data_IF_955570531370
#
_entry.id   IF_955570531370
#
_cell.length_a   1.000
_cell.length_b   1.000
_cell.length_c   1.000
_cell.angle_alpha   90.00
_cell.angle_beta   90.00
_cell.angle_gamma   90.00
#
_symmetry.space_group_name_H-M   'P 1'
#
loop_
_entity.id
_entity.type
_entity.pdbx_description
1 polymer ?
#
# COMPACT_ATOMS: atom_id res chain seq x y z
N UNK A 1 -17.49 23.63 13.12
CA UNK A 1 -17.46 22.38 13.99
C UNK A 1 -15.48 22.97 13.83
N UNK A 2 -15.79 22.99 15.54
CA UNK A 2 -15.00 23.73 16.47
C UNK A 2 -13.56 22.22 16.24
N UNK A 3 -12.54 22.79 15.43
CA UNK A 3 -11.65 21.50 15.78
C UNK A 3 -10.41 21.97 17.69
N UNK A 4 -10.85 20.66 18.15
CA UNK A 4 -10.37 20.89 19.85
C UNK A 4 -8.88 20.26 19.78
N UNK A 5 -8.10 21.18 18.87
CA UNK A 5 -7.02 21.38 19.39
C UNK A 5 -6.33 21.57 20.50
N UNK A 6 -6.19 20.42 21.38
CA UNK A 6 -5.31 20.30 22.84
C UNK A 6 -4.19 20.65 22.39
N UNK A 7 -3.36 22.37 23.52
CA UNK A 7 -2.30 22.96 23.47
C UNK A 7 -1.19 21.73 23.25
N UNK A 8 -0.35 21.79 22.88
CA UNK A 8 0.97 21.01 22.37
C UNK A 8 1.51 20.51 24.39
N UNK A 9 2.15 19.51 24.86
CA UNK A 9 2.18 19.66 26.34
C UNK A 9 3.53 20.56 26.29
N UNK A 10 3.44 21.27 27.12
CA UNK A 10 4.58 22.13 27.30
C UNK A 10 6.06 22.01 27.16
N UNK A 11 6.17 19.92 27.39
CA UNK A 11 7.52 19.82 27.51
C UNK A 11 7.78 18.85 26.31
N UNK A 12 7.17 18.94 24.99
CA UNK A 12 6.99 18.44 24.16
C UNK A 12 8.43 18.91 23.24
N UNK A 13 9.53 17.46 23.06
CA UNK A 13 10.79 17.66 22.19
C UNK A 13 10.71 16.67 20.21
N UNK A 14 11.26 17.23 20.10
CA UNK A 14 11.39 16.42 18.40
C UNK A 14 11.27 14.85 18.82
N UNK A 15 12.20 14.50 19.84
CA UNK A 15 12.53 12.90 20.30
C UNK A 15 11.32 12.93 20.87
N UNK A 16 10.41 12.69 21.64
CA UNK A 16 9.44 12.63 22.43
C UNK A 16 8.23 12.85 20.82
N UNK A 17 7.81 13.93 20.32
CA UNK A 17 7.12 13.58 19.04
C UNK A 17 7.29 12.46 18.32
N UNK A 18 8.25 11.94 17.86
CA UNK A 18 8.77 11.25 17.06
C UNK A 18 8.57 9.90 17.75
N UNK A 19 8.62 9.61 18.95
CA UNK A 19 9.01 8.22 19.41
C UNK A 19 10.26 7.57 19.54
N UNK A 20 11.43 8.68 19.47
CA UNK A 20 12.75 8.03 18.62
C UNK A 20 13.57 7.31 20.32
N UNK A 21 13.07 7.61 21.14
CA UNK A 21 13.45 5.94 22.08
C UNK A 21 13.17 5.19 21.38
N UNK A 22 11.90 4.90 21.26
CA UNK A 22 11.55 3.90 21.15
C UNK A 22 11.93 3.19 19.77
N UNK A 23 12.03 3.77 18.79
CA UNK A 23 12.32 3.66 17.12
C UNK A 23 13.70 3.12 17.02
N UNK A 24 14.24 3.77 17.85
CA UNK A 24 16.25 3.73 17.67
C UNK A 24 16.54 2.03 18.48
N UNK A 25 15.36 2.10 19.15
CA UNK A 25 15.70 0.99 20.44
C UNK A 25 14.88 -0.53 19.75
N UNK A 26 14.51 -0.29 18.35
CA UNK A 26 14.00 -1.75 18.04
C UNK A 26 14.85 -2.27 17.18
N UNK A 27 16.31 -1.83 16.79
CA UNK A 27 16.88 -2.77 16.02
C UNK A 27 17.76 -3.52 17.15
N UNK A 28 17.82 -4.57 16.63
CA UNK A 28 18.05 -5.79 17.86
C UNK A 28 19.20 -7.39 16.61
N UNK A 29 20.09 -6.38 16.36
CA UNK A 29 20.59 -7.84 15.54
C UNK A 29 20.66 -9.42 16.46
N UNK A 30 20.89 -10.34 15.94
CA UNK A 30 20.87 -11.68 16.42
C UNK A 30 22.65 -12.24 16.23
N UNK A 31 23.03 -11.72 15.11
CA UNK A 31 24.53 -12.17 15.58
C UNK A 31 25.67 -10.91 15.63
N UNK A 32 26.60 -11.25 15.22
CA UNK A 32 27.38 -10.07 15.99
C UNK A 32 28.05 -9.56 14.35
N UNK A 33 27.74 -9.84 13.16
CA UNK A 33 28.46 -9.84 11.59
C UNK A 33 28.06 -8.27 11.45
N UNK A 34 28.70 -7.16 10.86
CA UNK A 34 28.37 -6.21 10.90
C UNK A 34 27.17 -5.21 9.70
N UNK A 35 26.86 -6.57 8.65
CA UNK A 35 25.56 -5.92 7.50
C UNK A 35 24.06 -6.37 8.24
N UNK A 36 24.40 -7.11 9.63
CA UNK A 36 22.88 -7.25 9.88
C UNK A 36 22.28 -6.14 10.21
N UNK A 37 22.66 -5.21 10.76
CA UNK A 37 22.56 -3.48 11.17
C UNK A 37 21.66 -3.47 9.79
N UNK A 38 22.20 -3.56 8.64
CA UNK A 38 21.56 -2.91 7.48
C UNK A 38 20.37 -3.85 7.02
N UNK A 39 20.46 -4.94 7.01
CA UNK A 39 19.47 -5.57 6.81
C UNK A 39 18.10 -5.38 7.97
N UNK A 40 18.59 -5.09 9.31
CA UNK A 40 17.17 -4.53 10.00
C UNK A 40 16.86 -3.20 9.67
N UNK A 41 17.56 -2.80 9.16
CA UNK A 41 17.18 -1.25 8.71
C UNK A 41 16.10 -0.74 7.92
N UNK A 42 16.74 -1.56 6.76
CA UNK A 42 16.13 -1.50 5.97
C UNK A 42 15.16 -1.98 5.46
N UNK A 43 14.63 -3.22 6.48
CA UNK A 43 13.07 -3.65 6.54
C UNK A 43 12.33 -2.72 7.41
N UNK A 44 12.52 -2.27 8.75
CA UNK A 44 12.34 -1.24 9.19
C UNK A 44 11.98 -0.11 8.01
N UNK A 45 12.64 0.65 7.30
CA UNK A 45 12.55 1.78 6.78
C UNK A 45 11.08 1.48 6.10
N UNK A 46 11.31 0.24 5.29
CA UNK A 46 10.10 0.21 4.43
C UNK A 46 8.78 -0.53 4.75
N UNK A 47 8.69 -0.95 6.27
CA UNK A 47 7.48 -1.22 6.95
C UNK A 47 7.08 0.17 7.70
N UNK A 48 7.43 1.47 7.95
CA UNK A 48 7.47 2.70 8.01
C UNK A 48 6.60 3.70 6.74
N UNK A 49 7.48 2.69 5.42
CA UNK A 49 6.70 3.65 4.35
C UNK A 49 5.52 2.62 3.68
N UNK A 50 5.21 1.27 4.44
CA UNK A 50 4.02 0.59 3.95
C UNK A 50 3.25 0.95 4.77
N UNK A 51 3.55 1.44 6.28
CA UNK A 51 2.54 1.83 7.18
C UNK A 51 2.07 3.26 6.58
N UNK A 52 2.32 4.41 6.06
CA UNK A 52 2.14 5.55 5.22
C UNK A 52 1.31 5.19 4.02
N UNK A 53 1.85 4.18 3.05
CA UNK A 53 1.17 3.97 2.13
C UNK A 53 -0.34 3.96 2.32
N UNK A 54 -0.37 2.54 3.37
CA UNK A 54 -1.94 2.37 3.82
C UNK A 54 -2.76 3.40 4.66
N UNK A 55 -2.35 4.51 5.44
CA UNK A 55 -2.61 5.36 5.10
C UNK A 55 -3.13 6.66 4.41
N UNK A 56 -2.82 6.65 3.30
CA UNK A 56 -2.28 7.37 1.83
C UNK A 56 -4.06 6.79 1.24
N UNK A 57 -3.84 5.39 1.17
CA UNK A 57 -4.48 4.51 0.22
C UNK A 57 -5.94 4.74 1.12
N UNK A 58 -5.84 4.63 2.26
CA UNK A 58 -7.28 4.64 3.16
C UNK A 58 -8.21 6.01 2.68
N UNK A 59 -7.10 7.22 2.48
CA UNK A 59 -7.86 8.27 2.09
C UNK A 59 -8.22 8.12 1.00
N UNK A 60 -7.56 7.61 -0.45
CA UNK A 60 -7.75 7.72 -1.80
C UNK A 60 -9.09 7.08 -1.88
N UNK A 61 -9.02 6.05 -1.50
CA UNK A 61 -10.54 4.90 -1.69
C UNK A 61 -11.76 6.04 -0.64
N UNK A 62 -11.72 6.39 0.44
CA UNK A 62 -12.43 7.09 0.85
C UNK A 62 -12.78 8.52 -0.08
N UNK A 63 -12.17 9.17 -0.88
CA UNK A 63 -12.24 10.30 -1.64
C UNK A 63 -12.85 9.57 -2.54
N UNK A 64 -12.47 8.74 -3.92
CA UNK A 64 -13.17 8.02 -4.50
C UNK A 64 -14.43 7.51 -4.28
N UNK A 65 -14.30 6.91 -3.60
CA UNK A 65 -15.94 6.51 -2.88
C UNK A 65 -16.86 7.67 -2.92
N UNK A 66 -16.80 9.14 -2.80
CA UNK A 66 -17.24 10.03 -2.30
C UNK A 66 -17.58 10.52 -3.62
N UNK A 67 -16.93 10.64 -4.71
CA UNK A 67 -16.81 10.98 -6.06
C UNK A 67 -15.61 12.05 -6.50
N UNK A 68 -14.55 11.69 -5.30
CA UNK A 68 -13.30 13.07 -4.84
C UNK A 68 -12.58 12.69 -5.94
N UNK A 69 -12.41 12.77 -7.33
CA UNK A 69 -11.64 11.94 -7.99
C UNK A 69 -10.18 12.63 -8.21
N UNK A 70 -10.41 13.69 -7.96
CA UNK A 70 -9.13 15.07 -8.55
C UNK A 70 -8.57 15.48 -7.08
N UNK A 71 -9.23 15.56 -5.63
CA UNK A 71 -8.45 15.42 -4.40
C UNK A 71 -8.12 14.35 -4.06
N UNK A 72 -8.55 13.10 -4.71
CA UNK A 72 -7.44 11.62 -4.34
C UNK A 72 -6.44 11.56 -5.19
N UNK A 73 -6.06 12.40 -5.85
CA UNK A 73 -4.89 12.05 -7.12
C UNK A 73 -3.47 12.56 -5.60
N UNK A 74 -3.68 13.88 -5.40
CA UNK A 74 -2.97 14.40 -4.49
C UNK A 74 -2.18 13.18 -2.87
N UNK A 75 -3.17 12.50 -3.00
CA UNK A 75 -2.77 11.06 -1.88
C UNK A 75 -1.92 9.78 -2.38
N UNK A 76 -3.00 9.55 -4.16
CA UNK A 76 -1.97 8.90 -4.62
C UNK A 76 -0.82 9.20 -5.15
N UNK A 77 -0.51 10.28 -5.55
CA UNK A 77 0.75 10.65 -5.88
C UNK A 77 1.59 10.63 -5.08
N UNK A 78 1.65 10.39 -3.47
CA UNK A 78 2.05 10.70 -2.43
C UNK A 78 2.52 9.43 -2.19
N UNK A 79 1.32 8.55 -2.27
CA UNK A 79 2.14 7.10 -2.34
C UNK A 79 3.04 6.50 -4.01
N UNK A 80 2.83 7.26 -4.88
CA UNK A 80 3.57 6.59 -6.02
C UNK A 80 4.92 7.83 -5.82
N UNK A 81 5.25 8.55 -4.97
CA UNK A 81 6.87 9.09 -4.38
C UNK A 81 7.33 8.44 -3.50
N UNK A 82 6.56 7.54 -2.73
CA UNK A 82 6.90 6.36 -1.43
C UNK A 82 7.43 5.42 -1.95
N UNK A 83 6.53 4.83 -3.23
CA UNK A 83 6.92 3.81 -3.75
C UNK A 83 8.38 3.90 -4.99
N UNK A 84 8.66 5.04 -5.13
CA UNK A 84 9.74 5.29 -5.96
C UNK A 84 11.31 5.18 -4.81
N UNK A 85 10.87 5.72 -3.65
CA UNK A 85 11.80 5.50 -2.04
C UNK A 85 12.09 4.14 -2.05
N UNK A 86 11.13 3.34 -2.06
CA UNK A 86 10.87 2.12 -1.51
C UNK A 86 11.91 1.44 -2.54
N UNK A 87 11.70 1.65 -4.09
CA UNK A 87 12.69 1.43 -5.29
C UNK A 87 13.91 0.90 -4.81
N UNK A 88 14.03 2.90 -4.72
CA UNK A 88 15.89 3.02 -4.88
C UNK A 88 16.60 2.46 -3.34
N UNK A 89 15.42 1.95 -2.55
CA UNK A 89 16.40 1.76 -1.45
C UNK A 89 16.65 0.80 -1.72
N UNK A 90 16.49 -0.54 -2.90
CA UNK A 90 16.73 -1.74 -2.90
C UNK A 90 18.68 -1.24 -3.81
N UNK A 91 19.35 -0.08 -4.18
CA UNK A 91 20.74 0.08 -4.38
C UNK A 91 21.61 0.19 -3.05
N UNK A 92 20.53 0.28 -2.04
CA UNK A 92 21.61 0.32 -0.60
C UNK A 92 21.67 -1.08 -0.12
N UNK A 93 20.56 -1.47 -0.30
CA UNK A 93 20.83 -3.10 0.32
C UNK A 93 21.78 -3.90 -0.76
N UNK A 94 21.81 -3.23 -1.98
CA UNK A 94 22.73 -4.46 -3.29
C UNK A 94 24.04 -4.16 -2.77
N UNK A 95 24.76 -2.92 -1.66
CA UNK A 95 25.71 -2.91 -0.99
C UNK A 95 26.35 -4.14 -0.22
N UNK A 96 24.99 -5.18 0.35
CA UNK A 96 25.44 -6.12 1.40
C UNK A 96 25.60 -7.37 -0.14
N UNK A 97 26.98 -8.02 -0.41
CA UNK A 97 27.41 -8.82 -0.91
C UNK A 97 26.36 -10.24 -0.18
N UNK A 98 26.83 -11.16 -1.42
CA UNK A 98 25.93 -12.71 -1.08
C UNK A 98 27.23 -13.45 -0.49
N UNK A 99 28.08 -12.81 -0.21
CA UNK A 99 29.11 -13.44 0.75
C UNK A 99 28.85 -12.74 2.36
N UNK A 100 28.66 -11.54 2.48
CA UNK A 100 28.11 -10.62 3.88
C UNK A 100 26.64 -11.45 4.40
N UNK A 101 26.15 -12.03 3.19
CA UNK A 101 24.74 -12.46 3.62
C UNK A 101 24.74 -13.86 4.27
N UNK A 102 25.80 -13.92 3.60
CA UNK A 102 25.76 -15.85 4.00
C UNK A 102 25.87 -16.00 5.35
N UNK A 103 27.42 -15.10 6.07
CA UNK A 103 27.58 -15.37 7.59
C UNK A 103 26.69 -15.09 8.53
N UNK A 104 25.13 -14.39 8.32
CA UNK A 104 24.09 -14.40 9.00
C UNK A 104 23.22 -14.38 8.49
N UNK A 105 22.82 -15.31 7.70
CA UNK A 105 21.34 -15.79 7.00
C UNK A 105 21.03 -17.16 7.82
N UNK A 106 22.08 -17.87 8.76
CA UNK A 106 21.38 -18.86 9.26
C UNK A 106 20.84 -18.31 10.77
N UNK A 107 20.60 -17.17 11.01
CA UNK A 107 19.94 -16.94 12.47
C UNK A 107 18.85 -16.29 12.16
N UNK A 108 18.15 -16.15 11.00
CA UNK A 108 17.08 -15.44 10.22
C UNK A 108 15.95 -16.52 10.48
N UNK A 109 16.38 -17.93 10.56
CA UNK A 109 15.12 -18.89 10.24
C UNK A 109 14.61 -18.70 9.09
N UNK A 110 12.96 -18.98 9.15
CA UNK A 110 12.42 -18.97 8.34
C UNK A 110 11.80 -17.45 8.34
N UNK A 111 12.18 -16.53 8.47
CA UNK A 111 12.02 -15.53 8.81
C UNK A 111 11.82 -14.22 6.86
N UNK A 112 10.80 -13.92 6.39
CA UNK A 112 10.77 -13.37 5.00
C UNK A 112 9.83 -12.36 5.14
N UNK A 113 9.88 -11.65 4.06
CA UNK A 113 8.93 -10.37 3.39
C UNK A 113 7.68 -11.20 3.36
N UNK A 114 7.54 -11.81 2.87
CA UNK A 114 6.12 -12.50 2.65
C UNK A 114 5.10 -12.59 3.71
N UNK A 115 6.11 -12.73 4.87
CA UNK A 115 4.93 -12.30 6.35
C UNK A 115 4.78 -10.77 6.18
N UNK A 116 5.24 -10.23 5.77
CA UNK A 116 4.82 -9.08 5.92
C UNK A 116 3.36 -8.14 5.57
N UNK A 117 2.46 -8.48 7.11
CA UNK A 117 1.07 -8.13 6.76
C UNK A 117 0.48 -6.56 6.29
N UNK A 118 1.15 -5.68 6.41
CA UNK A 118 1.40 -4.22 5.50
C UNK A 118 1.65 -4.46 4.25
N UNK A 119 2.51 -5.28 3.60
CA UNK A 119 2.66 -5.41 2.51
C UNK A 119 1.50 -5.91 1.45
N UNK A 120 0.94 -7.28 2.25
CA UNK A 120 -0.53 -7.83 1.98
C UNK A 120 -1.87 -7.16 2.11
N UNK A 121 -1.61 -6.23 2.63
CA UNK A 121 -3.00 -5.03 3.05
C UNK A 121 -2.88 -4.21 1.94
N UNK A 122 -1.67 -3.99 1.55
CA UNK A 122 -1.51 -3.04 0.27
C UNK A 122 -1.97 -3.38 -0.84
N UNK A 123 -1.53 -4.46 -1.11
CA UNK A 123 -2.02 -5.63 -2.44
C UNK A 123 -2.92 -5.60 -2.16
N UNK A 124 -4.38 -6.07 -1.44
CA UNK A 124 -5.52 -6.04 -1.09
C UNK A 124 -5.99 -5.20 -1.09
N UNK A 125 -5.60 -3.65 -0.94
CA UNK A 125 -6.28 -2.49 -1.14
C UNK A 125 -6.17 -2.07 -2.55
N UNK A 126 -5.46 -2.63 -3.24
CA UNK A 126 -5.15 -2.51 -4.68
C UNK A 126 -5.97 -3.44 -5.75
N UNK A 127 -6.50 -4.51 -4.73
CA UNK A 127 -7.08 -5.59 -5.72
C UNK A 127 -6.54 -6.74 -5.70
N UNK A 128 -5.33 -7.03 -5.30
CA UNK A 128 -4.52 -7.98 -5.20
C UNK A 128 -5.28 -9.01 -4.08
N UNK A 129 -6.19 -9.48 -3.96
CA UNK A 129 -6.93 -10.46 -2.93
C UNK A 129 -6.22 -11.87 -2.79
N UNK A 130 -5.67 -12.25 -1.67
CA UNK A 130 -5.52 -13.59 -1.28
C UNK A 130 -5.18 -13.86 0.30
N UNK A 131 -6.31 -14.66 0.08
CA UNK A 131 -6.52 -15.18 1.86
C UNK A 131 -5.69 -16.12 1.95
N UNK A 132 -5.07 -16.99 1.64
CA UNK A 132 -3.76 -17.95 1.73
C UNK A 132 -2.74 -17.27 2.74
N UNK A 133 -2.53 -15.54 2.80
CA UNK A 133 -1.62 -15.22 3.82
C UNK A 133 -1.75 -14.92 5.03
N UNK A 134 -3.16 -15.41 5.49
CA UNK A 134 -3.74 -15.17 6.57
C UNK A 134 -3.10 -16.13 7.57
N UNK A 135 -2.36 -17.61 7.09
CA UNK A 135 -1.65 -18.15 7.94
C UNK A 135 -0.50 -17.87 8.57
N UNK A 136 0.07 -16.68 7.56
CA UNK A 136 1.24 -16.14 8.31
C UNK A 136 0.74 -15.18 9.81
N UNK A 137 -0.07 -15.07 10.03
CA UNK A 137 -0.49 -14.17 11.06
C UNK A 137 -1.72 -14.67 11.93
N UNK A 138 -1.38 -16.17 12.27
CA UNK A 138 -1.95 -16.75 13.31
C UNK A 138 -1.80 -16.61 14.44
N UNK A 139 -0.39 -15.96 14.76
CA UNK A 139 0.36 -15.35 16.20
C UNK A 139 0.24 -14.20 16.28
N UNK A 140 -0.33 -13.29 15.15
CA UNK A 140 -0.57 -12.01 15.37
C UNK A 140 -1.82 -11.45 15.20
N UNK A 141 -2.79 -11.55 16.07
CA UNK A 141 -4.27 -11.48 16.07
C UNK A 141 -4.45 -10.38 15.31
N UNK A 142 -4.11 -9.25 15.74
CA UNK A 142 -4.20 -7.80 15.12
C UNK A 142 -4.15 -7.43 13.86
N UNK A 143 -2.77 -8.19 13.75
CA UNK A 143 -2.04 -8.09 11.71
C UNK A 143 -3.23 -8.80 11.27
N UNK A 144 -3.82 -10.32 11.19
CA UNK A 144 -4.51 -11.25 11.13
C UNK A 144 -5.70 -10.44 10.57
N UNK A 145 -6.44 -9.94 12.13
CA UNK A 145 -7.83 -8.54 11.75
C UNK A 145 -7.90 -7.96 10.53
N UNK A 146 -7.32 -7.31 10.94
CA UNK A 146 -6.48 -6.04 10.06
C UNK A 146 -6.07 -6.20 8.28
N UNK A 147 -5.72 -7.56 8.13
CA UNK A 147 -5.14 -8.26 6.65
C UNK A 147 -6.80 -8.86 6.33
N UNK A 148 -7.67 -9.41 7.00
CA UNK A 148 -8.54 -10.34 6.96
C UNK A 148 -10.13 -8.89 6.24
N UNK A 149 -10.11 -7.89 7.32
CA UNK A 149 -10.81 -6.89 6.90
C UNK A 149 -10.29 -6.40 5.25
N UNK A 150 -8.79 -5.86 5.57
CA UNK A 150 -8.19 -5.50 3.84
C UNK A 150 -8.60 -6.55 2.48
N UNK A 151 -8.92 -7.86 2.32
CA UNK A 151 -8.93 -9.13 1.96
C UNK A 151 -10.94 -8.50 1.65
N UNK A 152 -11.69 -8.42 2.54
CA UNK A 152 -12.94 -8.31 2.71
C UNK A 152 -13.54 -7.20 1.70
N UNK A 153 -12.66 -6.31 2.07
CA UNK A 153 -13.21 -4.62 1.43
C UNK A 153 -13.23 -4.79 0.21
N UNK A 154 -13.57 -3.38 -0.65
CA UNK A 154 -13.66 -3.23 -2.14
C UNK A 154 -12.07 -2.65 -1.83
N UNK A 155 -11.35 -3.14 -3.24
CA UNK A 155 -10.50 -2.37 -3.55
C UNK A 155 -10.46 -0.50 -4.15
N UNK A 156 -9.36 0.25 -4.06
CA UNK A 156 -9.38 1.17 -4.84
C UNK A 156 -9.97 1.09 -6.68
N UNK A 157 -9.69 -0.60 -6.88
CA UNK A 157 -9.74 -0.37 -8.04
C UNK A 157 -11.56 -0.43 -8.39
N UNK A 158 -12.15 -1.08 -7.09
CA UNK A 158 -13.74 -1.69 -7.08
C UNK A 158 -14.48 -0.62 -6.61
N UNK A 159 -13.80 0.70 -6.26
CA UNK A 159 -14.11 2.21 -5.90
C UNK A 159 -14.28 2.83 -7.67
N UNK A 160 -13.32 2.41 -8.21
CA UNK A 160 -12.98 3.25 -9.43
C UNK A 160 -14.10 2.73 -10.12
N UNK A 161 -14.37 1.25 -10.37
CA UNK A 161 -15.51 0.73 -11.30
C UNK A 161 -16.60 1.50 -10.95
N UNK A 162 -17.31 1.55 -9.88
CA UNK A 162 -18.55 1.93 -8.85
C UNK A 162 -18.64 3.77 -9.81
N UNK A 163 -17.13 4.12 -9.81
CA UNK A 163 -17.35 5.66 -10.42
C UNK A 163 -17.59 5.77 -11.76
N UNK A 164 -16.98 4.73 -12.31
CA UNK A 164 -17.22 4.57 -13.49
C UNK A 164 -18.38 4.56 -13.67
N UNK A 165 -19.33 3.79 -13.49
CA UNK A 165 -21.06 3.01 -13.32
C UNK A 165 -21.82 4.76 -12.86
N UNK A 166 -21.01 5.22 -11.74
CA UNK A 166 -22.05 6.76 -11.68
C UNK A 166 -21.75 7.49 -12.38
N UNK A 167 -20.69 7.26 -13.13
CA UNK A 167 -20.55 8.72 -14.44
C UNK A 167 -21.46 8.34 -15.86
N UNK A 168 -22.16 7.14 -15.38
CA UNK A 168 -23.25 6.50 -16.57
C UNK A 168 -22.47 5.97 -17.62
N UNK A 169 -20.59 5.39 -17.26
CA UNK A 169 -20.48 4.17 -18.44
C UNK A 169 -20.92 3.52 -18.14
N UNK A 170 -20.93 2.32 -19.19
CA UNK A 170 -21.79 1.16 -19.10
C UNK A 170 -20.87 0.02 -18.39
N UNK A 171 -20.45 0.20 -17.53
CA UNK A 171 -20.20 -0.94 -16.30
C UNK A 171 -20.96 -2.27 -16.10
N UNK A 172 -20.90 -3.32 -16.13
CA UNK A 172 -22.21 -4.72 -16.06
C UNK A 172 -22.44 -4.57 -14.37
N UNK A 173 -23.50 -5.01 -14.53
CA UNK A 173 -23.97 -5.29 -12.43
C UNK A 173 -23.41 -6.22 -11.76
N UNK A 174 -22.73 -7.30 -12.79
CA UNK A 174 -22.20 -8.37 -12.15
C UNK A 174 -20.77 -7.95 -11.50
N UNK A 175 -20.17 -7.02 -12.41
CA UNK A 175 -18.78 -6.15 -11.46
C UNK A 175 -19.47 -5.97 -10.28
N UNK A 176 -20.27 -4.96 -10.62
CA UNK A 176 -20.68 -4.33 -9.44
C UNK A 176 -21.21 -4.63 -7.95
N UNK A 177 -21.47 -6.07 -8.48
CA UNK A 177 -22.23 -7.07 -7.10
C UNK A 177 -21.37 -8.21 -7.19
N UNK A 178 -20.12 -7.98 -7.57
CA UNK A 178 -19.29 -9.36 -7.01
C UNK A 178 -18.83 -9.56 -5.86
N UNK A 179 -18.03 -11.20 -5.25
CA UNK A 179 -17.33 -10.95 -4.36
C UNK A 179 -16.31 -10.32 -4.17
N UNK A 180 -15.99 -9.18 -3.96
CA UNK A 180 -14.78 -8.56 -3.17
C UNK A 180 -13.60 -8.93 -3.04
N UNK A 181 -14.27 -10.03 -1.88
CA UNK A 181 -12.97 -10.48 -1.35
C UNK A 181 -12.15 -11.75 -2.44
N UNK A 182 -12.33 -11.56 -3.61
CA UNK A 182 -11.75 -12.33 -4.49
C UNK A 182 -11.23 -11.60 -5.93
N UNK A 183 -9.79 -11.61 -6.06
CA UNK A 183 -9.93 -11.19 -6.99
C UNK A 183 -10.46 -10.63 -8.11
N UNK A 184 -10.15 -9.72 -8.67
CA UNK A 184 -10.92 -9.25 -10.36
C UNK A 184 -10.50 -9.85 -11.21
N UNK A 185 -11.48 -9.79 -11.59
CA UNK A 185 -11.52 -10.73 -13.42
C UNK A 185 -11.94 -9.58 -14.12
N UNK A 186 -11.10 -10.01 -15.18
CA UNK A 186 -11.20 -9.06 -16.45
C UNK A 186 -12.78 -9.38 -17.08
N UNK A 187 -13.42 -7.94 -17.47
CA UNK A 187 -14.21 -7.98 -18.31
C UNK A 187 -14.28 -7.49 -19.55
N UNK A 188 -14.78 -7.14 -20.84
CA UNK A 188 -14.85 -6.21 -22.01
C UNK A 188 -15.44 -4.98 -21.64
N UNK A 189 -16.35 -5.22 -20.96
CA UNK A 189 -17.75 -4.00 -20.59
C UNK A 189 -16.76 -3.32 -19.66
N UNK A 190 -15.99 -3.52 -18.90
CA UNK A 190 -15.22 -2.51 -18.55
C UNK A 190 -14.21 -1.79 -18.89
N UNK A 191 -13.14 -3.07 -20.13
CA UNK A 191 -12.76 -2.53 -20.75
C UNK A 191 -13.20 -1.15 -21.71
N UNK A 192 -14.18 -1.68 -22.54
CA UNK A 192 -15.31 -0.71 -23.48
C UNK A 192 -15.85 0.72 -22.39
N UNK A 193 -15.72 0.90 -21.18
CA UNK A 193 -15.72 1.89 -20.42
C UNK A 193 -14.53 2.67 -20.55
N UNK A 194 -13.58 1.79 -20.27
CA UNK A 194 -12.30 2.74 -20.20
C UNK A 194 -11.86 3.33 -21.70
N UNK A 195 -12.18 2.48 -22.62
CA UNK A 195 -12.13 3.26 -23.94
C UNK A 195 -13.05 3.99 -24.06
N UNK A 196 -13.87 4.79 -23.51
CA UNK A 196 -14.77 5.49 -23.32
C UNK A 196 -14.30 6.57 -23.28
N UNK A 197 -13.61 6.29 -21.82
CA UNK A 197 -12.80 7.39 -21.48
C UNK A 197 -11.73 8.42 -21.71
N UNK A 198 -10.97 7.50 -22.27
CA UNK A 198 -9.59 7.81 -23.76
C UNK A 198 -10.01 8.37 -24.53
N UNK A 199 -11.21 8.25 -25.13
CA UNK A 199 -11.73 8.71 -26.57
C UNK A 199 -11.57 10.56 -26.52
N UNK A 200 -12.51 10.52 -25.15
CA UNK A 200 -12.73 12.09 -24.82
C UNK A 200 -12.56 12.65 -23.78
N UNK A 201 -11.00 12.52 -23.62
CA UNK A 201 -10.24 12.85 -21.99
C UNK A 201 -10.99 14.20 -21.69
N UNK A 202 -11.06 14.83 -22.28
CA UNK A 202 -11.79 16.50 -21.85
C UNK A 202 -12.90 16.42 -21.13
N UNK A 203 -14.14 15.50 -21.42
CA UNK A 203 -14.73 15.45 -21.01
C UNK A 203 -14.89 13.93 -19.58
N UNK A 204 -14.18 13.36 -19.89
CA UNK A 204 -13.76 12.57 -18.58
C UNK A 204 -12.79 12.37 -18.05
N UNK A 205 -11.85 14.31 -17.89
CA UNK A 205 -10.87 14.47 -17.75
C UNK A 205 -10.32 13.70 -15.84
N UNK A 206 -11.73 13.80 -15.35
CA UNK A 206 -11.55 13.11 -13.97
C UNK A 206 -11.55 11.72 -13.64
N UNK A 207 -12.09 10.86 -14.33
CA UNK A 207 -12.08 9.44 -14.40
C UNK A 207 -10.60 9.28 -15.59
N UNK A 208 -10.04 9.90 -16.51
CA UNK A 208 -8.75 9.78 -17.08
C UNK A 208 -7.71 9.89 -16.09
N UNK A 209 -7.53 10.97 -15.48
CA UNK A 209 -6.42 11.32 -14.57
C UNK A 209 -6.19 10.23 -13.36
N UNK A 210 -7.85 9.72 -12.99
CA UNK A 210 -7.51 8.67 -12.01
C UNK A 210 -7.17 7.03 -12.72
N UNK A 211 -7.72 6.95 -13.88
CA UNK A 211 -6.50 5.31 -14.80
C UNK A 211 -5.37 6.08 -14.53
N UNK A 212 -5.01 7.06 -15.14
CA UNK A 212 -3.72 7.31 -15.07
C UNK A 212 -2.81 6.71 -14.10
N UNK A 213 -3.45 7.66 -12.94
CA UNK A 213 -2.80 6.85 -12.09
C UNK A 213 -2.56 5.85 -11.43
N UNK A 214 -3.59 5.00 -11.35
CA UNK A 214 -3.72 3.64 -11.49
C UNK A 214 -2.71 2.87 -12.13
N UNK A 215 -2.64 2.78 -13.19
CA UNK A 215 -1.30 2.49 -14.25
C UNK A 215 -0.11 3.00 -13.78
N UNK A 216 -0.18 4.08 -13.53
CA UNK A 216 1.25 4.44 -12.27
C UNK A 216 1.69 3.56 -11.16
N UNK A 217 0.40 3.29 -10.45
CA UNK A 217 0.80 2.74 -8.71
C UNK A 217 1.07 0.90 -9.21
N UNK A 218 0.61 0.44 -10.45
CA UNK A 218 0.55 -1.00 -11.11
C UNK A 218 1.69 -0.94 -11.30
N UNK A 219 2.22 0.10 -12.47
CA UNK A 219 4.01 -0.11 -13.19
C UNK A 219 4.82 -0.07 -11.52
N UNK A 220 4.49 1.05 -11.15
CA UNK A 220 5.62 1.12 -9.64
C UNK A 220 5.52 -0.10 -8.45
N UNK A 221 4.48 -0.40 -8.35
CA UNK A 221 4.64 -2.25 -7.84
C UNK A 221 5.49 -3.24 -8.54
N UNK A 222 4.73 -3.46 -9.70
CA UNK A 222 6.00 -4.47 -10.42
C UNK A 222 7.78 -3.92 -10.40
N UNK A 223 7.54 -2.71 -10.53
CA UNK A 223 9.25 -2.14 -10.93
C UNK A 223 9.82 -2.37 -9.44
N UNK A 224 8.90 -2.44 -8.32
CA UNK A 224 9.42 -3.08 -6.94
C UNK A 224 9.64 -4.75 -6.43
N UNK A 225 8.94 -5.34 -7.04
CA UNK A 225 9.13 -6.66 -7.34
C UNK A 225 9.91 -7.43 -7.92
#
# INVERSE_FOLDING_TARGET
MTQNTQPAPADMTYARYLGLDRLLSAQAPISDEHDEMLFVIIHQTKELWLKQILHEVALAQSMVRNGDLVPAYKSLARVSRIQAVMTQSWDILATMTPADYLRFRGVLGSSSGFQSDQFRRFEAMLGLKDARFLSFQEDRPEAHAALSAAIAAPSLYDDALAQLAAAGLPVQAEVLSRDVSRPYEPSEGVEAAWLEVYRDTDRWWALYQLAEKLVDLDDALLTWR
#
